data_IF_333240940179
#
_entry.id   IF_333240940179
#
_cell.length_a   1.000
_cell.length_b   1.000
_cell.length_c   1.000
_cell.angle_alpha   90.00
_cell.angle_beta   90.00
_cell.angle_gamma   90.00
#
_symmetry.space_group_name_H-M   'P 1'
#
loop_
_entity.id
_entity.type
_entity.pdbx_description
1 polymer ?
#
# COMPACT_ATOMS: atom_id res chain seq x y z
N UNK A 1 -12.02 17.93 13.39
CA UNK A 1 -13.44 17.54 14.05
C UNK A 1 -13.70 16.22 13.43
N UNK A 2 -12.85 15.24 13.55
CA UNK A 2 -12.89 13.60 13.30
C UNK A 2 -14.32 13.15 13.35
N UNK A 3 -15.62 12.95 12.86
CA UNK A 3 -16.47 11.99 13.00
C UNK A 3 -15.77 10.89 12.72
N UNK A 4 -14.80 10.04 13.53
CA UNK A 4 -14.87 8.31 13.26
C UNK A 4 -15.95 8.16 13.57
N UNK A 5 -16.45 7.20 11.96
CA UNK A 5 -17.57 6.04 12.01
C UNK A 5 -17.32 5.26 12.42
N UNK A 6 -17.63 4.81 13.95
CA UNK A 6 -17.69 3.76 14.79
C UNK A 6 -17.29 2.72 14.00
N UNK A 7 -18.21 2.46 13.23
CA UNK A 7 -18.30 1.20 12.48
C UNK A 7 -17.48 0.42 11.52
N UNK A 8 -16.61 1.60 10.88
CA UNK A 8 -15.54 1.15 9.32
C UNK A 8 -14.38 0.83 9.99
N UNK A 9 -14.04 -0.37 10.04
CA UNK A 9 -12.42 -1.17 10.38
C UNK A 9 -11.61 -0.41 9.67
N UNK A 10 -11.87 -0.14 8.05
CA UNK A 10 -10.90 0.45 7.32
C UNK A 10 -10.70 1.78 7.59
N UNK A 11 -11.07 2.78 8.14
CA UNK A 11 -11.34 4.08 8.43
C UNK A 11 -9.71 4.68 9.00
N UNK A 12 -8.97 3.91 9.41
CA UNK A 12 -7.76 3.81 9.90
C UNK A 12 -6.86 3.88 8.56
N UNK A 13 -7.12 3.52 7.68
CA UNK A 13 -6.32 3.05 6.25
C UNK A 13 -6.73 4.52 5.55
N UNK A 14 -8.17 4.67 4.73
CA UNK A 14 -8.33 5.47 4.02
C UNK A 14 -8.42 7.18 4.17
N UNK A 15 -7.75 7.67 3.59
CA UNK A 15 -7.90 9.19 3.73
C UNK A 15 -7.07 9.86 4.73
N UNK A 16 -5.42 9.08 4.99
CA UNK A 16 -4.63 9.13 5.86
C UNK A 16 -3.14 9.39 5.15
N UNK A 17 -3.67 9.80 3.91
CA UNK A 17 -2.31 10.05 2.87
C UNK A 17 -2.11 9.39 2.35
N UNK A 18 -0.46 8.77 2.16
CA UNK A 18 0.18 7.89 0.98
C UNK A 18 1.03 6.68 2.02
N UNK A 19 0.65 5.58 1.73
CA UNK A 19 1.30 4.68 2.33
C UNK A 19 2.25 3.43 1.53
N UNK A 20 2.72 3.72 1.99
CA UNK A 20 4.16 2.46 1.49
C UNK A 20 3.97 0.87 1.62
N UNK A 21 3.67 0.26 0.93
CA UNK A 21 2.80 -1.14 0.89
C UNK A 21 4.59 -1.83 1.21
N UNK A 22 4.36 -2.97 2.15
CA UNK A 22 5.37 -3.95 2.12
C UNK A 22 5.01 -5.45 2.32
N UNK A 23 5.13 -6.02 1.56
CA UNK A 23 5.09 -7.93 1.48
C UNK A 23 5.97 -8.40 2.91
N UNK A 24 5.12 -9.02 3.60
CA UNK A 24 5.42 -9.61 5.01
C UNK A 24 5.39 -11.09 4.80
N UNK A 25 6.42 -11.85 4.87
CA UNK A 25 6.69 -13.30 5.26
C UNK A 25 5.71 -13.61 6.69
N UNK A 26 5.45 -15.30 6.83
CA UNK A 26 4.88 -15.31 8.27
C UNK A 26 4.95 -15.11 9.22
N UNK A 27 4.73 -14.83 10.50
CA UNK A 27 5.74 -14.17 11.49
C UNK A 27 5.56 -15.15 12.73
N UNK A 28 7.11 -15.71 12.89
CA UNK A 28 6.67 -16.54 13.81
C UNK A 28 6.23 -16.47 15.43
N UNK A 29 5.90 -17.09 16.12
CA UNK A 29 5.60 -16.64 17.24
C UNK A 29 4.88 -15.37 17.93
N UNK A 30 3.75 -14.89 16.53
CA UNK A 30 3.39 -13.77 16.85
C UNK A 30 2.37 -13.70 17.61
N UNK A 31 1.89 -13.05 18.91
CA UNK A 31 0.55 -12.82 20.13
C UNK A 31 0.10 -12.34 20.39
N UNK A 32 -0.97 -12.10 20.13
CA UNK A 32 -1.95 -11.06 20.10
C UNK A 32 -2.43 -10.00 21.31
N UNK A 33 -1.80 -11.14 22.61
CA UNK A 33 -1.90 -10.77 24.44
C UNK A 33 -1.49 -9.31 24.52
N UNK A 34 -2.09 -8.48 25.40
CA UNK A 34 -2.21 -7.15 25.59
C UNK A 34 0.08 -7.35 26.50
N UNK A 35 -0.22 -8.19 26.96
CA UNK A 35 1.43 -8.15 27.79
C UNK A 35 2.24 -8.48 26.44
N UNK A 36 2.10 -9.49 25.96
CA UNK A 36 3.50 -9.51 24.70
C UNK A 36 2.89 -8.05 23.52
N UNK A 37 2.15 -7.83 23.19
CA UNK A 37 2.27 -6.55 22.20
C UNK A 37 2.88 -5.18 22.78
N UNK A 38 2.78 -5.45 24.71
CA UNK A 38 3.69 -4.32 25.17
C UNK A 38 5.23 -4.28 25.87
N UNK A 39 5.71 -5.93 25.50
CA UNK A 39 6.97 -6.34 24.92
C UNK A 39 7.49 -6.03 23.62
N UNK A 40 6.87 -6.04 23.07
CA UNK A 40 7.01 -6.16 21.36
C UNK A 40 7.44 -4.28 20.96
N UNK A 41 6.53 -3.49 21.96
CA UNK A 41 6.42 -2.15 21.73
C UNK A 41 7.75 -2.32 22.44
N UNK A 42 8.45 -2.37 23.54
CA UNK A 42 9.42 -1.98 24.70
C UNK A 42 11.05 -2.38 23.25
N UNK A 43 10.72 -3.67 22.57
CA UNK A 43 12.21 -4.01 22.04
C UNK A 43 12.01 -2.93 20.43
N UNK A 44 11.13 -2.44 20.48
CA UNK A 44 11.00 -1.38 19.48
C UNK A 44 11.71 0.10 19.64
N UNK A 45 10.94 0.17 20.46
CA UNK A 45 11.90 1.21 21.78
C UNK A 45 12.95 1.42 21.80
N UNK A 46 13.56 -0.06 22.50
CA UNK A 46 15.01 0.18 23.02
C UNK A 46 15.73 0.17 21.43
N UNK A 47 15.30 -0.03 20.06
CA UNK A 47 15.85 -0.18 19.24
C UNK A 47 16.61 1.07 18.29
N UNK A 48 15.44 2.09 19.10
CA UNK A 48 15.47 3.56 18.73
C UNK A 48 16.74 3.97 19.58
N UNK A 49 16.90 3.92 20.69
CA UNK A 49 17.70 4.06 21.56
C UNK A 49 19.08 3.93 21.25
N UNK A 50 19.35 2.92 20.33
CA UNK A 50 20.37 2.09 19.95
C UNK A 50 20.65 2.36 18.72
N UNK A 51 19.77 2.80 17.73
CA UNK A 51 19.78 3.04 16.45
C UNK A 51 19.62 4.60 16.00
N UNK A 52 19.11 5.65 16.70
CA UNK A 52 18.67 7.08 16.47
C UNK A 52 19.00 7.97 17.37
N UNK A 53 19.30 7.46 18.51
CA UNK A 53 19.29 8.85 19.75
C UNK A 53 20.62 8.60 20.02
N UNK A 54 21.36 8.88 19.22
CA UNK A 54 23.12 8.99 19.61
C UNK A 54 22.85 10.70 19.35
N UNK A 55 22.63 11.35 19.41
CA UNK A 55 22.64 12.77 19.63
C UNK A 55 20.78 13.78 19.66
N UNK A 56 20.14 13.13 20.20
CA UNK A 56 18.78 14.00 20.02
C UNK A 56 18.03 13.90 21.27
N UNK A 57 17.61 15.08 22.11
CA UNK A 57 16.62 14.91 22.58
C UNK A 57 15.01 14.37 22.88
N UNK A 58 14.87 13.91 21.84
CA UNK A 58 13.36 13.04 21.26
C UNK A 58 13.50 11.40 22.36
N UNK A 59 12.15 11.80 22.56
CA UNK A 59 11.68 10.65 23.53
C UNK A 59 10.69 10.00 22.89
N UNK A 60 10.95 8.19 22.17
CA UNK A 60 10.10 8.08 21.46
C UNK A 60 9.31 6.97 22.72
N UNK A 61 7.81 7.11 22.06
CA UNK A 61 6.85 6.17 22.45
C UNK A 61 6.28 5.60 21.12
N UNK A 62 6.50 4.09 21.60
CA UNK A 62 6.09 2.54 20.62
C UNK A 62 4.34 2.11 21.46
N UNK A 63 3.62 2.14 20.29
CA UNK A 63 2.28 1.63 20.42
C UNK A 63 1.99 0.27 19.75
N UNK A 64 1.54 -0.52 20.07
CA UNK A 64 1.05 -1.79 19.04
C UNK A 64 -0.41 -1.62 19.48
N UNK A 65 -1.25 -2.09 18.66
CA UNK A 65 -2.44 -2.26 19.04
C UNK A 65 -3.29 -3.76 18.36
N UNK A 66 -3.92 -4.29 18.37
CA UNK A 66 -5.06 -5.37 18.25
C UNK A 66 -5.61 -4.65 18.01
N UNK A 67 -6.13 -5.12 16.17
CA UNK A 67 -7.12 -4.58 15.19
C UNK A 67 -8.32 -5.90 15.04
N UNK A 68 -9.08 -6.50 15.82
CA UNK A 68 -9.62 -7.65 15.56
C UNK A 68 -10.77 -7.77 14.55
N UNK A 69 -10.85 -5.96 14.49
CA UNK A 69 -12.40 -6.08 13.09
C UNK A 69 -11.25 -5.88 11.51
N UNK A 70 -10.07 -5.51 11.57
CA UNK A 70 -9.30 -4.88 10.62
C UNK A 70 -8.97 -6.62 10.09
N UNK A 71 -9.77 -7.50 9.19
CA UNK A 71 -9.81 -8.35 8.42
C UNK A 71 -10.95 -8.51 7.65
N UNK A 72 -10.72 -9.43 6.48
CA UNK A 72 -11.81 -9.34 5.59
C UNK A 72 -12.83 -10.20 5.73
N UNK A 73 -11.98 -11.69 6.26
CA UNK A 73 -13.23 -12.74 6.90
C UNK A 73 -12.86 -13.20 8.41
N UNK A 74 -13.75 -14.02 8.90
CA UNK A 74 -13.22 -14.74 10.19
C UNK A 74 -12.24 -15.84 10.24
N UNK A 75 -11.57 -16.01 8.95
CA UNK A 75 -10.47 -16.91 8.83
C UNK A 75 -9.19 -16.07 8.64
N UNK A 76 -8.62 -14.67 8.53
CA UNK A 76 -7.58 -14.10 8.70
C UNK A 76 -7.56 -13.76 9.62
N UNK A 77 -5.92 -13.77 10.09
CA UNK A 77 -5.69 -13.38 11.19
C UNK A 77 -5.92 -11.38 11.67
N UNK A 78 -6.16 -11.08 12.70
CA UNK A 78 -6.25 -9.61 13.24
C UNK A 78 -5.08 -8.87 13.30
N UNK A 79 -5.63 -7.55 12.31
CA UNK A 79 -4.86 -6.77 12.01
C UNK A 79 -3.98 -6.21 13.14
N UNK A 80 -3.08 -5.64 12.72
CA UNK A 80 -2.13 -4.85 14.12
C UNK A 80 -1.43 -3.43 13.76
N UNK A 81 -1.47 -2.43 14.51
CA UNK A 81 -1.31 -1.29 14.33
C UNK A 81 -0.06 -0.99 15.24
N UNK A 82 1.04 -0.27 14.54
CA UNK A 82 2.51 -0.19 14.91
C UNK A 82 1.85 1.50 15.41
N UNK A 83 2.19 2.64 16.17
CA UNK A 83 2.42 3.87 16.70
C UNK A 83 3.53 4.25 17.30
N UNK A 84 4.08 5.04 16.36
CA UNK A 84 5.52 5.73 16.91
C UNK A 84 5.30 7.27 17.12
N UNK A 85 5.47 7.78 18.52
CA UNK A 85 4.99 8.86 18.50
C UNK A 85 6.52 9.71 18.99
N UNK A 86 6.53 11.32 18.52
CA UNK A 86 7.90 11.62 19.58
C UNK A 86 7.46 12.86 20.02
N UNK A 87 8.11 13.20 21.65
CA UNK A 87 8.03 14.44 22.34
C UNK A 87 9.69 15.11 22.30
N UNK A 88 9.74 16.25 22.30
CA UNK A 88 10.90 17.17 22.27
C UNK A 88 10.94 17.73 23.90
N UNK A 89 11.67 17.86 24.60
CA UNK A 89 11.73 18.23 26.08
C UNK A 89 11.79 19.61 26.07
N UNK A 90 12.12 20.72 24.80
CA UNK A 90 12.49 21.83 25.02
C UNK A 90 10.84 22.99 24.36
N UNK A 91 9.87 22.31 24.55
CA UNK A 91 8.97 23.42 24.21
C UNK A 91 7.95 23.12 24.98
N UNK A 92 7.57 23.99 26.40
CA UNK A 92 6.37 24.50 27.12
C UNK A 92 4.87 23.56 26.45
N UNK A 93 4.81 23.78 25.25
CA UNK A 93 3.36 22.78 24.88
C UNK A 93 3.78 21.32 23.79
N UNK A 94 4.53 20.26 24.76
CA UNK A 94 4.85 19.26 24.61
C UNK A 94 3.38 18.36 23.69
N UNK A 95 3.40 18.66 22.26
CA UNK A 95 2.33 18.36 21.59
C UNK A 95 2.78 17.07 20.74
N UNK A 96 2.87 15.30 21.71
CA UNK A 96 3.07 14.70 21.24
C UNK A 96 2.73 14.36 19.31
N UNK A 97 3.76 13.93 18.50
CA UNK A 97 3.91 14.83 17.22
C UNK A 97 3.87 12.87 16.83
N UNK A 98 2.92 12.55 15.86
CA UNK A 98 3.18 10.82 15.63
C UNK A 98 4.14 11.11 14.27
N UNK A 99 5.30 10.25 14.46
CA UNK A 99 6.75 10.34 13.58
C UNK A 99 6.06 8.96 12.04
N UNK A 100 5.31 8.19 12.78
CA UNK A 100 5.76 7.14 11.84
C UNK A 100 4.14 5.97 12.58
N UNK A 101 3.66 5.54 11.49
CA UNK A 101 2.39 4.45 11.90
C UNK A 101 2.82 3.28 10.83
N UNK A 102 2.35 1.87 10.96
CA UNK A 102 2.48 0.94 10.29
C UNK A 102 1.23 0.03 10.86
N UNK A 103 0.56 -0.70 9.55
CA UNK A 103 -0.41 -1.65 9.95
C UNK A 103 -0.24 -2.79 8.83
N UNK A 104 -0.21 -4.04 9.92
CA UNK A 104 0.17 -5.08 9.40
C UNK A 104 -0.76 -5.93 9.57
N UNK A 105 -1.37 -6.71 8.16
CA UNK A 105 -3.01 -7.50 8.17
C UNK A 105 -2.58 -8.28 7.24
N UNK A 106 -3.81 -9.44 7.36
CA UNK A 106 -4.37 -9.65 6.24
C UNK A 106 -5.84 -9.24 5.70
N UNK A 107 -6.16 -10.06 4.16
CA UNK A 107 -7.46 -9.43 3.68
C UNK A 107 -7.31 -10.24 2.48
N UNK A 108 -8.48 -11.37 3.00
CA UNK A 108 -8.82 -12.11 1.79
C UNK A 108 -7.80 -13.66 1.44
N UNK A 109 -6.41 -13.81 2.34
CA UNK A 109 -5.46 -14.26 1.68
C UNK A 109 -4.93 -15.12 3.33
N UNK A 110 -5.07 -15.92 3.95
CA UNK A 110 -5.12 -17.03 5.35
C UNK A 110 -3.75 -17.86 4.54
N UNK A 111 -2.98 -18.31 5.35
CA UNK A 111 -1.80 -19.83 4.92
C UNK A 111 -2.24 -19.95 6.64
N UNK A 112 -2.55 -21.06 7.19
CA UNK A 112 -2.26 -22.17 8.02
C UNK A 112 -1.05 -22.20 8.10
N UNK A 113 0.21 -21.89 9.26
CA UNK A 113 1.43 -22.20 9.30
C UNK A 113 1.35 -22.39 10.96
N UNK A 114 1.42 -23.70 11.18
CA UNK A 114 2.15 -23.87 12.78
C UNK A 114 3.57 -22.82 13.23
N UNK A 115 2.59 -22.29 14.15
CA UNK A 115 3.56 -21.62 14.93
C UNK A 115 3.90 -20.09 14.60
N UNK A 116 3.02 -20.09 13.57
CA UNK A 116 2.88 -18.38 12.44
C UNK A 116 2.13 -17.86 12.01
N UNK A 117 1.85 -16.23 12.36
CA UNK A 117 0.70 -15.96 11.95
C UNK A 117 0.95 -14.91 10.56
N UNK A 118 -0.04 -15.53 9.73
CA UNK A 118 0.36 -14.96 8.14
C UNK A 118 -0.37 -13.44 7.93
N UNK A 119 0.64 -12.19 7.91
CA UNK A 119 0.22 -10.80 7.95
C UNK A 119 0.61 -10.02 6.85
N UNK A 120 0.13 -10.69 5.61
CA UNK A 120 1.31 -10.45 4.44
C UNK A 120 1.14 -9.24 3.81
N UNK A 121 0.75 -8.51 4.40
CA UNK A 121 0.56 -7.12 4.07
C UNK A 121 0.68 -5.93 5.40
N UNK A 122 2.22 -4.87 5.15
CA UNK A 122 2.78 -4.21 5.97
C UNK A 122 2.43 -2.44 5.33
N UNK A 123 1.49 -1.90 5.22
CA UNK A 123 1.30 -0.57 5.47
C UNK A 123 1.97 0.25 6.16
N UNK A 124 2.64 1.04 5.69
CA UNK A 124 3.52 2.17 6.62
C UNK A 124 3.70 3.43 6.04
N UNK A 125 3.76 4.87 6.96
CA UNK A 125 3.46 5.81 6.54
C UNK A 125 4.71 6.73 7.63
N UNK A 126 5.11 7.93 7.48
CA UNK A 126 6.29 9.01 8.40
C UNK A 126 7.46 8.16 7.82
N UNK A 127 8.24 8.74 8.88
CA UNK A 127 10.14 8.67 8.68
C UNK A 127 10.70 7.47 8.45
N UNK A 128 11.29 7.79 7.05
CA UNK A 128 11.99 6.05 7.22
C UNK A 128 12.96 5.67 7.72
N UNK A 129 13.97 6.33 8.84
CA UNK A 129 14.72 6.12 9.93
C UNK A 129 13.76 5.39 10.95
N UNK A 130 12.91 5.93 11.30
CA UNK A 130 12.15 5.15 11.88
C UNK A 130 11.33 4.00 11.44
N UNK A 131 10.34 3.70 10.40
CA UNK A 131 10.19 2.60 9.77
C UNK A 131 11.13 1.33 10.01
N UNK A 132 12.44 2.12 9.01
CA UNK A 132 13.59 0.74 8.88
C UNK A 132 13.59 0.27 10.87
N UNK A 133 14.12 0.98 11.64
CA UNK A 133 14.05 0.47 12.87
C UNK A 133 12.93 -0.09 13.11
N UNK A 134 11.26 -0.02 13.11
CA UNK A 134 10.53 -0.75 13.34
C UNK A 134 10.58 -2.43 12.67
N UNK A 135 10.92 -2.11 11.31
CA UNK A 135 10.88 -3.44 10.50
C UNK A 135 12.12 -4.24 10.83
N UNK A 136 13.35 -3.86 10.89
CA UNK A 136 14.27 -4.82 11.31
C UNK A 136 13.81 -4.90 12.71
N UNK A 137 13.63 -4.66 13.32
CA UNK A 137 13.21 -5.04 14.91
C UNK A 137 12.01 -6.07 14.92
N UNK A 138 11.03 -5.63 13.89
CA UNK A 138 9.89 -6.93 13.51
C UNK A 138 10.74 -8.36 12.70
N UNK A 139 11.75 -8.05 11.95
CA UNK A 139 12.16 -9.45 11.55
C UNK A 139 12.91 -10.07 12.22
N UNK A 140 13.53 -9.43 13.29
CA UNK A 140 14.49 -9.75 14.50
C UNK A 140 13.86 -10.96 15.27
N UNK A 141 12.62 -10.27 15.63
CA UNK A 141 11.69 -10.56 16.85
C UNK A 141 10.77 -11.65 16.24
N UNK A 142 10.25 -11.77 15.08
CA UNK A 142 9.05 -13.08 14.52
C UNK A 142 10.20 -13.95 13.36
N UNK A 143 11.28 -13.60 13.09
CA UNK A 143 12.26 -14.36 12.58
C UNK A 143 11.29 -14.33 10.74
N UNK A 144 11.08 -13.03 10.72
CA UNK A 144 10.24 -13.00 9.30
C UNK A 144 11.19 -11.64 8.59
N UNK A 145 10.35 -11.74 6.56
CA UNK A 145 10.87 -10.71 6.04
C UNK A 145 9.90 -10.10 5.28
N UNK A 146 10.41 -8.70 5.55
CA UNK A 146 9.23 -7.61 5.43
C UNK A 146 9.87 -6.60 3.93
N UNK A 147 9.76 -6.31 2.97
CA UNK A 147 10.00 -6.15 2.12
C UNK A 147 8.85 -5.11 1.21
N UNK A 148 9.74 -3.97 0.60
CA UNK A 148 8.41 -3.22 0.20
C UNK A 148 8.25 -3.57 -1.37
N UNK A 149 6.93 -3.68 -1.97
CA UNK A 149 6.53 -3.59 -3.37
C UNK A 149 7.50 -2.48 -4.18
N UNK A 150 7.41 -3.52 -5.25
CA UNK A 150 8.10 -2.45 -6.50
C UNK A 150 7.28 -3.25 -7.69
N UNK A 151 6.23 -2.47 -7.82
CA UNK A 151 4.88 -2.83 -9.26
C UNK A 151 5.69 -2.76 -10.78
N UNK A 152 5.43 -3.56 -11.51
CA UNK A 152 6.03 -3.50 -12.85
C UNK A 152 4.87 -2.89 -13.59
N UNK A 153 5.25 -2.15 -14.81
CA UNK A 153 3.83 -1.65 -15.57
C UNK A 153 2.52 -1.99 -15.88
N UNK A 154 2.91 -3.90 -15.93
CA UNK A 154 1.64 -4.31 -15.78
C UNK A 154 0.75 -4.21 -14.98
N UNK A 155 1.42 -4.59 -13.49
CA UNK A 155 0.85 -4.36 -12.27
C UNK A 155 0.46 -3.48 -12.04
N UNK A 156 0.47 -1.77 -12.73
CA UNK A 156 0.57 -0.83 -12.18
C UNK A 156 -1.13 -0.11 -13.05
N UNK A 157 -1.06 -0.76 -14.03
CA UNK A 157 -2.42 -1.26 -15.00
C UNK A 157 -3.81 -1.96 -14.76
N UNK A 158 -2.86 -3.34 -13.56
CA UNK A 158 -4.13 -3.61 -13.06
C UNK A 158 -4.49 -2.75 -12.06
N UNK A 159 -3.93 -2.35 -11.01
CA UNK A 159 -4.41 -1.56 -9.79
C UNK A 159 -5.28 -0.23 -10.76
N UNK A 160 -4.50 0.03 -12.03
CA UNK A 160 -5.20 1.60 -12.78
C UNK A 160 -6.74 1.30 -13.00
N UNK A 161 -6.92 -0.05 -14.06
CA UNK A 161 -8.49 -0.74 -13.94
C UNK A 161 -9.35 -0.95 -13.21
N UNK A 162 -8.57 -1.83 -12.28
CA UNK A 162 -9.47 -2.24 -11.15
C UNK A 162 -9.79 -0.92 -10.19
N UNK A 163 -8.99 0.59 -9.99
CA UNK A 163 -9.70 1.54 -9.36
C UNK A 163 -10.51 2.39 -10.69
N UNK A 164 -10.68 1.99 -11.88
CA UNK A 164 -11.84 2.30 -13.00
C UNK A 164 -12.68 1.96 -12.39
N UNK A 165 -12.77 0.07 -12.28
CA UNK A 165 -14.02 -0.50 -11.91
C UNK A 165 -14.87 -0.29 -10.63
N UNK A 166 -14.02 0.17 -9.27
CA UNK A 166 -14.54 0.55 -8.47
C UNK A 166 -14.14 1.91 -8.23
N UNK A 167 -14.14 2.68 -9.25
CA UNK A 167 -14.37 4.31 -9.27
C UNK A 167 -15.63 4.81 -9.08
N UNK A 168 -16.12 5.96 -8.43
CA UNK A 168 -17.30 6.66 -8.46
C UNK A 168 -17.34 8.11 -8.70
N UNK A 169 -16.03 8.63 -8.92
CA UNK A 169 -15.90 9.91 -9.51
C UNK A 169 -17.01 10.37 -10.68
N UNK A 170 -17.00 11.56 -11.01
CA UNK A 170 -17.54 11.88 -12.01
C UNK A 170 -16.56 11.62 -13.43
N UNK A 171 -17.17 11.28 -14.27
CA UNK A 171 -16.92 10.39 -15.57
C UNK A 171 -15.85 11.52 -16.19
N UNK A 172 -15.65 13.02 -15.64
CA UNK A 172 -15.07 14.14 -16.16
C UNK A 172 -13.76 13.92 -15.60
N UNK A 173 -13.82 13.67 -14.39
CA UNK A 173 -12.41 13.57 -13.38
C UNK A 173 -11.40 12.72 -13.92
N UNK A 174 -10.29 13.30 -14.37
CA UNK A 174 -9.05 12.43 -14.61
C UNK A 174 -8.90 10.84 -14.21
N UNK A 175 -8.36 10.34 -15.27
CA UNK A 175 -7.70 9.24 -14.97
C UNK A 175 -6.41 9.27 -15.61
N UNK A 176 -5.07 9.68 -14.87
CA UNK A 176 -3.82 9.88 -15.17
C UNK A 176 -2.78 8.66 -15.31
N UNK A 177 -2.40 8.68 -16.34
CA UNK A 177 -1.10 7.90 -16.38
C UNK A 177 0.35 8.56 -16.17
N UNK A 178 1.76 8.71 -15.41
CA UNK A 178 2.36 9.08 -15.52
C UNK A 178 3.57 8.39 -15.83
N UNK A 179 4.46 8.53 -17.14
CA UNK A 179 5.52 8.05 -17.55
C UNK A 179 7.02 8.29 -17.31
N UNK A 180 8.06 7.94 -17.18
CA UNK A 180 9.09 8.42 -17.49
C UNK A 180 9.91 8.05 -18.55
N UNK A 181 11.11 9.09 -18.46
CA UNK A 181 11.90 8.82 -19.90
C UNK A 181 13.12 8.05 -19.61
N UNK A 182 13.04 6.71 -19.84
CA UNK A 182 14.62 5.98 -19.82
C UNK A 182 15.86 6.60 -20.49
N UNK A 183 16.66 6.36 -18.96
CA UNK A 183 17.72 7.23 -19.20
C UNK A 183 18.25 8.55 -19.04
N UNK A 184 16.90 9.16 -18.52
CA UNK A 184 17.16 10.98 -18.50
C UNK A 184 16.90 11.20 -17.02
N UNK A 185 17.87 12.11 -16.60
CA UNK A 185 17.96 12.50 -14.84
C UNK A 185 16.32 12.36 -14.74
N UNK A 186 15.87 11.88 -13.01
CA UNK A 186 14.37 11.25 -12.96
C UNK A 186 13.17 12.57 -12.60
N UNK A 187 13.67 13.52 -12.86
CA UNK A 187 12.74 15.16 -12.84
C UNK A 187 11.83 15.41 -13.87
N UNK A 188 11.91 14.50 -15.61
CA UNK A 188 10.70 14.95 -15.94
C UNK A 188 10.10 14.02 -16.01
N UNK A 189 8.62 14.13 -16.23
CA UNK A 189 7.47 13.01 -16.32
C UNK A 189 6.71 13.54 -17.15
N UNK A 190 6.49 12.19 -18.23
CA UNK A 190 5.36 12.42 -19.04
C UNK A 190 3.95 12.11 -18.20
N UNK A 191 2.95 13.20 -18.55
CA UNK A 191 1.71 13.11 -17.69
C UNK A 191 0.76 13.16 -19.03
N UNK A 192 -0.38 11.76 -18.72
CA UNK A 192 -1.23 11.41 -20.13
C UNK A 192 -2.11 11.32 -19.11
N UNK A 193 -3.32 12.39 -19.66
CA UNK A 193 -4.75 12.27 -18.82
C UNK A 193 -6.25 12.04 -19.84
N UNK A 194 -7.00 11.12 -19.38
CA UNK A 194 -8.00 10.89 -19.92
C UNK A 194 -9.15 11.20 -19.06
N UNK A 195 -10.51 11.36 -19.99
CA UNK A 195 -11.79 11.44 -18.67
C UNK A 195 -11.92 9.84 -18.31
N UNK A 196 -12.50 9.65 -17.03
CA UNK A 196 -12.18 8.68 -16.69
C UNK A 196 -14.00 7.75 -16.73
N UNK A 197 -14.61 8.37 -17.46
CA UNK A 197 -15.83 7.71 -18.46
C UNK A 197 -15.44 7.34 -19.77
N UNK A 198 -14.76 7.75 -20.47
CA UNK A 198 -13.75 7.27 -21.57
C UNK A 198 -13.27 5.70 -21.46
N UNK A 199 -12.31 6.00 -20.57
CA UNK A 199 -11.53 4.69 -19.97
C UNK A 199 -11.85 3.81 -19.74
N UNK A 200 -13.63 3.97 -18.29
CA UNK A 200 -14.46 3.29 -18.46
C UNK A 200 -15.38 2.26 -19.35
N UNK A 201 -15.73 3.20 -20.44
CA UNK A 201 -16.18 2.53 -21.46
C UNK A 201 -15.50 1.97 -22.38
N UNK A 202 -13.67 1.89 -22.65
CA UNK A 202 -13.20 1.28 -23.07
C UNK A 202 -12.68 -0.15 -22.32
N UNK A 203 -13.24 -0.45 -21.21
CA UNK A 203 -12.96 -1.37 -19.88
C UNK A 203 -13.69 -2.27 -20.26
N UNK A 204 -14.65 -1.92 -19.84
CA UNK A 204 -16.40 -2.18 -19.91
C UNK A 204 -16.23 -2.80 -21.41
N UNK A 205 -16.15 -2.50 -22.36
CA UNK A 205 -16.35 -3.41 -23.89
C UNK A 205 -15.14 -4.22 -24.20
N UNK A 206 -14.13 -3.91 -23.45
CA UNK A 206 -13.31 -5.40 -23.51
C UNK A 206 -13.64 -6.44 -22.32
N UNK A 207 -14.80 -6.61 -21.31
CA UNK A 207 -14.77 -7.09 -20.30
C UNK A 207 -16.13 -8.24 -20.68
N UNK A 208 -17.07 -7.93 -22.08
CA UNK A 208 -17.65 -8.85 -22.75
C UNK A 208 -17.04 -9.58 -23.46
N UNK A 209 -15.46 -9.23 -23.86
CA UNK A 209 -14.87 -9.74 -25.14
C UNK A 209 -14.02 -10.98 -24.40
N UNK A 210 -13.74 -10.75 -23.36
CA UNK A 210 -12.42 -11.70 -22.67
C UNK A 210 -12.49 -12.23 -21.66
N UNK A 211 -12.14 -13.74 -21.61
CA UNK A 211 -12.94 -14.08 -20.37
C UNK A 211 -11.54 -14.54 -19.08
N UNK A 212 -10.47 -13.84 -19.49
CA UNK A 212 -8.98 -13.87 -18.64
C UNK A 212 -9.04 -12.49 -18.07
N UNK A 213 -8.56 -12.24 -16.94
CA UNK A 213 -8.63 -10.59 -16.91
C UNK A 213 -6.88 -9.89 -17.47
N UNK A 214 -5.93 -10.94 -16.98
CA UNK A 214 -4.79 -10.31 -17.60
C UNK A 214 -4.93 -10.01 -19.17
N UNK A 215 -5.31 -10.66 -19.76
CA UNK A 215 -5.52 -10.45 -20.83
C UNK A 215 -6.29 -9.10 -21.65
N UNK A 216 -7.55 -8.81 -20.99
CA UNK A 216 -8.28 -7.92 -20.91
C UNK A 216 -7.52 -6.14 -20.19
N UNK A 217 -6.91 -6.25 -19.36
CA UNK A 217 -5.81 -5.28 -19.11
C UNK A 217 -4.96 -4.84 -20.13
N UNK A 218 -3.85 -5.83 -21.26
CA UNK A 218 -3.37 -6.09 -22.00
C UNK A 218 -4.23 -5.39 -22.83
N UNK A 219 -4.87 -5.41 -23.36
CA UNK A 219 -6.07 -5.38 -24.23
C UNK A 219 -6.48 -3.68 -24.25
N UNK A 220 -7.21 -3.39 -23.10
CA UNK A 220 -7.33 -1.93 -22.63
C UNK A 220 -6.18 -0.93 -22.64
N UNK A 221 -4.70 -1.54 -22.21
CA UNK A 221 -3.64 -0.54 -22.38
C UNK A 221 -3.58 -0.43 -23.94
N UNK A 222 -3.62 -1.73 -24.85
CA UNK A 222 -3.39 -1.37 -26.54
C UNK A 222 -4.47 -0.42 -26.87
N UNK A 223 -5.46 -0.68 -26.49
CA UNK A 223 -6.33 0.59 -26.97
C UNK A 223 -6.33 2.20 -26.95
N UNK A 224 -6.04 2.00 -26.04
CA UNK A 224 -4.89 3.48 -25.32
C UNK A 224 -3.81 3.63 -25.98
N UNK A 225 -2.78 2.81 -25.74
CA UNK A 225 -1.54 3.28 -26.75
C UNK A 225 -1.94 3.63 -28.06
N UNK A 226 -3.14 2.79 -28.58
CA UNK A 226 -2.98 3.49 -29.97
C UNK A 226 -4.00 4.77 -30.58
N UNK A 227 -5.02 5.13 -29.36
CA UNK A 227 -5.18 6.34 -29.73
C UNK A 227 -4.09 7.56 -28.93
N UNK A 228 -3.30 7.41 -28.52
CA UNK A 228 -2.50 8.07 -27.77
C UNK A 228 -1.43 8.52 -29.24
N UNK A 229 -0.97 7.27 -29.84
CA UNK A 229 -0.31 7.01 -31.23
C UNK A 229 -1.04 7.99 -32.63
N UNK A 230 -2.57 7.48 -32.71
CA UNK A 230 -3.17 8.15 -33.31
C UNK A 230 -3.40 10.16 -33.22
N UNK A 231 -3.11 10.08 -32.02
CA UNK A 231 -3.49 11.90 -31.71
C UNK A 231 -2.96 12.54 -31.54
N UNK A 232 -1.72 11.90 -30.87
CA UNK A 232 0.08 12.83 -30.88
C UNK A 232 0.92 12.41 -31.60
N UNK A 233 0.95 11.38 -32.34
CA UNK A 233 2.02 10.37 -32.88
C UNK A 233 3.22 10.24 -32.13
N UNK A 234 2.95 9.86 -30.47
CA UNK A 234 3.79 9.72 -29.75
C UNK A 234 3.58 7.79 -29.48
N UNK A 235 4.81 7.39 -29.83
CA UNK A 235 4.51 6.01 -29.09
C UNK A 235 5.05 5.97 -27.81
N UNK A 236 4.04 5.57 -26.88
CA UNK A 236 4.38 5.67 -25.54
C UNK A 236 5.07 4.15 -24.79
N UNK A 237 4.92 3.51 -25.91
CA UNK A 237 5.36 2.35 -25.20
C UNK A 237 7.39 2.17 -24.91
N UNK A 238 7.85 2.93 -25.68
CA UNK A 238 9.39 3.15 -25.01
C UNK A 238 9.12 4.27 -23.71
N UNK A 239 8.76 4.60 -22.85
CA UNK A 239 8.54 5.27 -21.49
C UNK A 239 8.15 4.26 -20.46
N UNK A 240 8.22 4.47 -19.64
CA UNK A 240 8.58 3.74 -18.40
C UNK A 240 7.13 4.06 -17.73
N UNK A 241 5.68 3.51 -17.52
CA UNK A 241 4.42 3.49 -16.78
C UNK A 241 5.35 3.59 -15.15
N UNK A 242 4.91 4.80 -14.21
CA UNK A 242 5.75 4.79 -13.00
C UNK A 242 4.99 4.95 -11.90
N UNK A 243 3.22 5.91 -13.10
CA UNK A 243 2.41 6.52 -11.10
C UNK A 243 1.03 5.90 -12.35
N UNK A 244 0.22 6.10 -11.75
CA UNK A 244 -1.50 6.03 -11.92
C UNK A 244 -2.25 6.41 -10.98
N UNK A 245 -3.29 7.78 -11.59
CA UNK A 245 -3.75 8.27 -10.36
C UNK A 245 -5.31 8.30 -10.77
N UNK A 246 -6.02 8.67 -9.88
CA UNK A 246 -7.54 8.87 -9.90
C UNK A 246 -8.22 9.86 -8.91
N UNK A 247 -9.02 10.50 -8.62
CA UNK A 247 -9.45 11.22 -7.79
C UNK A 247 -9.39 11.00 -6.49
N UNK A 248 -9.36 9.07 -6.38
CA UNK A 248 -9.65 8.70 -5.17
C UNK A 248 -8.56 7.91 -4.77
N UNK A 249 -7.79 7.46 -6.07
CA UNK A 249 -7.06 6.88 -5.80
C UNK A 249 -5.10 6.79 -6.34
N UNK A 250 -4.23 6.32 -5.81
CA UNK A 250 -2.89 7.01 -6.52
C UNK A 250 -1.78 5.74 -5.91
N UNK A 251 -1.40 5.10 -7.13
CA UNK A 251 -0.57 3.95 -7.02
C UNK A 251 0.80 4.38 -7.90
N UNK A 252 1.88 4.27 -7.05
CA UNK A 252 3.39 4.40 -8.24
C UNK A 252 4.13 2.65 -7.55
N UNK A 253 5.17 2.72 -8.96
CA UNK A 253 5.89 2.00 -9.00
C UNK A 253 6.56 1.28 -8.10
N UNK A 254 6.79 2.29 -6.90
CA UNK A 254 7.80 2.02 -5.53
C UNK A 254 6.78 1.51 -4.51
N UNK A 255 5.70 0.84 -5.02
CA UNK A 255 4.80 0.13 -4.08
C UNK A 255 4.40 1.75 -2.90
N UNK A 256 4.11 2.88 -3.67
CA UNK A 256 3.65 3.92 -2.54
C UNK A 256 2.02 3.85 -3.02
N UNK A 257 1.08 4.09 -2.42
CA UNK A 257 -0.61 3.73 -2.73
C UNK A 257 -1.06 5.30 -1.82
N UNK A 258 -2.32 5.42 -2.49
CA UNK A 258 -3.33 6.78 -1.68
C UNK A 258 -4.69 6.26 -1.93
N UNK A 259 -5.30 6.39 -1.12
CA UNK A 259 -6.57 5.52 -1.04
C UNK A 259 -7.77 6.36 -0.12
N UNK A 260 -8.47 6.70 -0.73
CA UNK A 260 -9.74 7.92 -0.09
C UNK A 260 -11.00 7.28 -0.02
N UNK A 261 -11.16 5.74 0.08
CA UNK A 261 -12.37 5.51 -0.14
C UNK A 261 -12.10 3.83 0.67
N UNK A 262 -12.66 2.84 1.23
CA UNK A 262 -12.84 1.53 1.65
C UNK A 262 -13.06 0.53 0.73
N UNK A 263 -13.78 1.17 -0.70
CA UNK A 263 -13.40 0.64 -2.06
C UNK A 263 -12.55 0.27 -2.59
N UNK A 264 -11.47 1.33 -2.56
CA UNK A 264 -10.11 1.35 -3.20
C UNK A 264 -9.04 0.71 -2.31
N UNK A 265 -9.31 0.62 -0.73
CA UNK A 265 -8.48 -0.26 0.37
C UNK A 265 -8.73 -1.67 -0.31
N UNK A 266 -10.17 -2.05 -0.66
CA UNK A 266 -10.80 -3.32 -1.10
C UNK A 266 -10.01 -3.63 -2.30
N UNK A 267 -10.03 -2.56 -3.23
CA UNK A 267 -9.20 -2.85 -4.71
C UNK A 267 -7.78 -2.84 -4.70
N UNK A 268 -6.90 -2.77 -4.09
CA UNK A 268 -5.47 -2.28 -3.39
C UNK A 268 -5.10 -3.89 -3.11
N UNK A 269 -5.85 -4.60 -2.04
CA UNK A 269 -5.93 -6.00 -1.72
C UNK A 269 -5.74 -7.09 -2.49
N UNK A 270 -7.42 -6.60 -3.18
CA UNK A 270 -7.48 -7.84 -4.26
C UNK A 270 -6.51 -7.96 -5.66
N UNK A 271 -5.71 -6.54 -5.90
CA UNK A 271 -4.56 -7.10 -6.89
C UNK A 271 -3.19 -7.07 -6.21
N UNK A 272 -3.47 -6.88 -4.94
CA UNK A 272 -1.97 -7.80 -4.51
C UNK A 272 -2.01 -9.00 -4.11
N UNK A 273 -3.42 -9.46 -3.57
CA UNK A 273 -3.52 -11.14 -3.79
C UNK A 273 -3.65 -11.69 -4.42
N UNK A 274 -3.87 -11.09 -6.23
CA UNK A 274 -3.42 -11.84 -7.90
C UNK A 274 -1.79 -11.76 -7.33
N UNK A 275 -1.38 -10.73 -7.50
CA UNK A 275 0.21 -10.56 -7.56
C UNK A 275 1.04 -11.39 -6.78
N UNK A 276 0.49 -11.75 -5.77
CA UNK A 276 0.97 -13.27 -4.79
C UNK A 276 1.10 -13.94 -5.02
N UNK A 277 -0.61 -14.35 -5.87
CA UNK A 277 -0.62 -15.57 -6.09
C UNK A 277 0.36 -16.22 -7.57
N UNK A 278 -0.02 -15.65 -7.88
CA UNK A 278 1.56 -15.68 -9.23
C UNK A 278 2.64 -15.85 -9.04
N UNK A 279 3.16 -15.65 -7.96
CA UNK A 279 4.33 -15.54 -7.28
C UNK A 279 4.60 -16.44 -6.53
N UNK A 280 3.57 -17.52 -5.98
CA UNK A 280 3.89 -18.89 -5.35
C UNK A 280 3.87 -19.92 -6.60
N UNK A 281 3.42 -19.59 -7.61
CA UNK A 281 3.21 -20.65 -8.63
C UNK A 281 4.93 -20.77 -8.93
N UNK A 282 5.78 -19.82 -9.23
CA UNK A 282 7.18 -19.82 -10.20
C UNK A 282 7.67 -20.39 -8.76
N UNK A 283 7.10 -21.48 -7.48
CA UNK A 283 8.06 -21.64 -6.51
C UNK A 283 7.44 -23.16 -6.29
N UNK A 284 7.11 -23.89 -7.46
CA UNK A 284 6.03 -25.56 -7.50
C UNK A 284 6.66 -25.85 -8.66
#
# INVERSE_FOLDING_TARGET
>A
MNGHVINDPLAVIYNEGQWRINRVSPMHNLQYGEVKLKQYAFKIRQAFVSTIATNSTLKYVVLIENLPLLKYSEEDSNGLMITVTSSSQDNNSAKNKTVYAAILLSWGVSISIDDATHLPYMLERGEQKVGLAVKNTLQTIFDCNIKQYNFTQHQLLQFGFNFVENDTSRNTDPFILSYKTPQVNFKDKLTLSFEVGDVHTIWNGIKDEVNRESESVNLAYQILQNQIYHMMTLDITVFDLCEVLLSKAEVKSNGVVKMKTPEIVNSVFTVLNDINSTLYIDFH
#
